data_IF_282148668267
#
_entry.id   IF_282148668267
#
_cell.length_a   1.000
_cell.length_b   1.000
_cell.length_c   1.000
_cell.angle_alpha   90.00
_cell.angle_beta   90.00
_cell.angle_gamma   90.00
#
_symmetry.space_group_name_H-M   'P 1'
#
loop_
_entity.id
_entity.type
_entity.pdbx_description
1 polymer ?
#
# COMPACT_ATOMS: atom_id res chain seq x y z
N UNK A 1 78.36 -15.25 6.47
CA UNK A 1 77.15 -14.48 6.07
C UNK A 1 76.10 -15.18 6.90
N UNK A 2 75.61 -13.98 7.63
CA UNK A 2 74.07 -14.74 8.45
C UNK A 2 72.76 -14.56 7.83
N UNK A 3 72.09 -14.83 7.47
CA UNK A 3 70.55 -15.12 6.95
C UNK A 3 69.38 -14.98 7.61
N UNK A 4 69.18 -13.27 7.85
CA UNK A 4 68.23 -13.00 8.74
C UNK A 4 66.82 -13.64 8.07
N UNK A 5 65.65 -13.79 8.59
CA UNK A 5 65.02 -14.93 8.03
C UNK A 5 63.27 -13.23 8.72
N UNK A 6 62.99 -12.99 7.41
CA UNK A 6 61.83 -11.72 7.76
C UNK A 6 60.38 -12.90 8.02
N UNK A 7 59.80 -12.95 9.05
CA UNK A 7 58.31 -13.79 9.22
C UNK A 7 57.95 -13.64 10.39
N UNK A 8 57.71 -12.56 10.88
CA UNK A 8 56.60 -12.19 12.10
C UNK A 8 55.97 -10.83 12.00
N UNK A 9 56.06 -10.01 11.25
CA UNK A 9 55.76 -9.00 11.22
C UNK A 9 53.77 -8.94 10.32
N UNK A 10 53.74 -9.97 9.48
CA UNK A 10 52.83 -9.67 8.51
C UNK A 10 51.53 -10.26 9.55
N UNK A 11 51.37 -11.37 10.44
CA UNK A 11 50.65 -12.26 11.07
C UNK A 11 50.14 -10.98 12.14
N UNK A 12 50.61 -10.34 12.90
CA UNK A 12 50.15 -9.14 13.49
C UNK A 12 49.56 -8.49 13.49
N UNK A 13 49.82 -7.71 12.11
CA UNK A 13 49.11 -6.81 11.23
C UNK A 13 47.49 -7.41 10.86
N UNK A 14 47.58 -8.62 10.22
CA UNK A 14 46.11 -9.69 10.12
C UNK A 14 45.54 -9.24 11.00
N UNK A 15 45.73 -10.00 12.67
CA UNK A 15 45.23 -9.96 13.62
C UNK A 15 44.65 -8.99 14.50
N UNK A 16 45.39 -7.54 13.71
CA UNK A 16 44.32 -6.00 14.44
C UNK A 16 43.27 -5.77 13.55
N UNK A 17 43.61 -5.57 12.18
CA UNK A 17 42.79 -5.55 11.15
C UNK A 17 41.67 -6.18 11.51
N UNK A 18 41.78 -8.03 11.40
CA UNK A 18 40.31 -8.24 12.09
C UNK A 18 39.45 -7.85 13.41
N UNK A 19 40.12 -7.57 14.34
CA UNK A 19 39.54 -7.25 15.53
C UNK A 19 38.97 -5.81 15.53
N UNK A 20 39.35 -5.13 14.64
CA UNK A 20 38.82 -3.76 14.15
C UNK A 20 37.62 -3.70 13.21
N UNK A 21 37.89 -4.44 12.21
CA UNK A 21 36.57 -4.76 11.66
C UNK A 21 35.88 -6.03 12.49
N UNK A 22 35.73 -6.42 13.25
CA UNK A 22 34.18 -7.28 13.83
C UNK A 22 34.10 -5.93 15.06
N UNK A 23 34.84 -4.66 15.65
CA UNK A 23 34.53 -4.12 16.26
C UNK A 23 33.61 -3.27 15.79
N UNK A 24 33.73 -2.67 14.65
CA UNK A 24 33.09 -2.12 13.92
C UNK A 24 31.92 -2.37 13.35
N UNK A 25 31.75 -3.64 13.05
CA UNK A 25 30.74 -4.59 12.60
C UNK A 25 29.52 -4.72 13.85
N UNK A 26 30.35 -4.93 15.03
CA UNK A 26 29.12 -5.18 16.10
C UNK A 26 28.73 -3.45 16.71
N UNK A 27 29.27 -2.77 16.37
CA UNK A 27 28.98 -1.13 16.68
C UNK A 27 27.54 -1.28 15.74
N UNK A 28 27.95 -1.31 14.25
CA UNK A 28 27.04 -1.02 13.63
C UNK A 28 25.43 -2.08 13.40
N UNK A 29 26.08 -3.17 13.96
CA UNK A 29 24.89 -4.25 13.90
C UNK A 29 23.92 -3.36 15.36
N UNK A 30 24.31 -3.02 16.10
CA UNK A 30 23.61 -2.27 17.22
C UNK A 30 22.67 -0.87 16.44
N UNK A 31 23.37 -0.53 15.85
CA UNK A 31 22.89 1.12 15.80
C UNK A 31 21.35 0.50 14.48
N UNK A 32 21.61 -0.56 13.78
CA UNK A 32 20.77 -0.90 12.58
C UNK A 32 19.56 -1.67 13.40
N UNK A 33 19.00 -2.04 14.98
CA UNK A 33 18.08 -2.14 15.28
C UNK A 33 17.19 -0.83 15.33
N UNK A 34 16.47 -0.72 14.06
CA UNK A 34 15.21 0.29 14.61
C UNK A 34 14.39 -0.36 15.53
N UNK A 35 14.61 -0.17 16.57
CA UNK A 35 12.83 -0.80 17.43
C UNK A 35 11.59 -0.21 16.65
N UNK A 36 11.32 -1.51 16.04
CA UNK A 36 9.71 -0.73 15.47
C UNK A 36 9.05 -0.44 16.84
N UNK A 37 8.84 0.84 16.77
CA UNK A 37 8.14 1.76 17.61
C UNK A 37 7.15 1.42 17.74
N UNK A 38 6.68 0.26 18.61
CA UNK A 38 5.58 0.27 19.08
C UNK A 38 4.45 1.46 19.20
N UNK A 39 3.90 1.50 18.33
CA UNK A 39 2.72 2.47 17.83
C UNK A 39 1.53 2.17 18.77
N UNK A 40 1.82 2.14 20.73
CA UNK A 40 0.55 2.09 21.40
C UNK A 40 -0.13 2.99 21.51
N UNK A 41 -1.35 2.99 21.36
CA UNK A 41 -2.47 3.82 20.80
C UNK A 41 -2.33 4.49 21.78
N UNK A 42 -2.59 5.96 21.63
CA UNK A 42 -2.71 6.97 22.45
C UNK A 42 -3.97 6.91 23.27
N UNK A 43 -4.17 6.81 24.49
CA UNK A 43 -5.41 6.55 25.39
C UNK A 43 -6.32 7.74 25.32
N UNK A 44 -7.72 7.69 25.10
CA UNK A 44 -8.45 8.84 24.59
C UNK A 44 -8.90 9.24 26.14
N UNK A 45 -8.63 10.25 26.70
CA UNK A 45 -9.30 11.31 27.80
C UNK A 45 -10.34 10.92 28.15
N UNK A 46 -11.51 10.77 27.37
CA UNK A 46 -12.83 11.12 27.01
C UNK A 46 -13.65 9.18 26.99
N UNK A 47 -12.78 8.41 26.99
CA UNK A 47 -12.89 7.09 27.10
C UNK A 47 -13.09 6.12 28.74
N UNK A 48 -13.72 5.51 29.18
CA UNK A 48 -13.49 4.61 30.18
C UNK A 48 -12.29 3.87 29.87
N UNK A 49 -11.46 3.32 31.11
CA UNK A 49 -10.02 2.56 30.46
C UNK A 49 -10.68 1.38 29.78
N UNK A 50 -11.65 0.66 29.91
CA UNK A 50 -12.31 -0.48 28.97
C UNK A 50 -12.52 0.08 27.77
N UNK A 51 -13.05 1.38 27.42
CA UNK A 51 -13.45 1.88 26.62
C UNK A 51 -11.53 1.78 25.29
N UNK A 52 -10.85 2.22 25.78
CA UNK A 52 -9.36 2.56 25.68
C UNK A 52 -8.88 1.62 24.99
N UNK A 53 -8.82 0.03 25.64
CA UNK A 53 -8.62 -1.10 25.14
C UNK A 53 -9.13 -1.43 23.67
N UNK A 54 -10.60 -1.43 23.82
CA UNK A 54 -11.18 -1.49 22.50
C UNK A 54 -10.78 -0.64 21.27
N UNK A 55 -11.22 0.69 22.08
CA UNK A 55 -10.22 1.75 20.99
C UNK A 55 -9.13 1.69 19.88
N UNK A 56 -8.42 0.64 20.55
CA UNK A 56 -6.86 0.07 20.55
C UNK A 56 -7.23 0.02 18.53
N UNK A 57 -6.87 0.73 17.96
CA UNK A 57 -6.77 0.42 16.14
C UNK A 57 -5.61 0.50 15.57
N UNK A 58 -5.54 -0.55 15.02
CA UNK A 58 -3.91 -0.39 13.94
C UNK A 58 -3.77 0.06 12.78
N UNK A 59 -2.30 0.06 12.58
CA UNK A 59 -1.70 1.34 11.93
C UNK A 59 -2.23 0.88 10.22
N UNK A 60 -2.20 -0.68 10.07
CA UNK A 60 -3.22 -0.59 8.88
C UNK A 60 -5.10 -0.40 9.11
N UNK A 61 -5.63 -0.18 9.85
CA UNK A 61 -6.75 0.49 10.47
C UNK A 61 -7.38 1.55 9.90
N UNK A 62 -6.32 2.31 10.75
CA UNK A 62 -5.89 3.84 10.49
C UNK A 62 -5.83 4.34 9.37
N UNK A 63 -4.90 3.98 8.55
CA UNK A 63 -4.93 3.92 7.26
C UNK A 63 -6.22 3.88 5.97
N UNK A 64 -6.81 2.61 6.45
CA UNK A 64 -8.11 2.36 5.83
C UNK A 64 -8.97 3.59 5.81
N UNK A 65 -9.24 3.76 7.68
CA UNK A 65 -10.32 4.87 7.54
C UNK A 65 -9.87 6.08 7.04
N UNK A 66 -8.32 6.23 6.58
CA UNK A 66 -8.30 7.74 6.45
C UNK A 66 -8.47 7.92 4.58
N UNK A 67 -7.74 6.61 3.89
CA UNK A 67 -8.37 6.63 3.12
C UNK A 67 -9.80 6.67 2.63
N UNK A 68 -10.65 6.10 3.41
CA UNK A 68 -12.13 6.23 3.08
C UNK A 68 -12.43 7.94 3.12
N UNK A 69 -12.26 8.36 4.16
CA UNK A 69 -12.63 9.62 4.86
C UNK A 69 -11.96 10.24 3.68
N UNK A 70 -10.98 10.76 3.41
CA UNK A 70 -10.31 11.47 2.17
C UNK A 70 -10.55 11.19 0.55
N UNK A 71 -11.00 10.21 0.83
CA UNK A 71 -11.68 9.85 -0.98
C UNK A 71 -13.30 9.39 -0.99
N UNK A 72 -13.65 9.37 0.12
CA UNK A 72 -15.39 9.04 0.04
C UNK A 72 -16.12 10.16 -0.45
N UNK A 73 -15.45 10.86 -1.28
CA UNK A 73 -16.64 12.14 -2.01
C UNK A 73 -16.98 12.04 -3.51
N UNK A 74 -18.11 13.17 -4.03
CA UNK A 74 -17.85 12.77 -5.76
C UNK A 74 -16.29 13.49 -6.18
N UNK A 75 -15.89 12.72 -7.46
CA UNK A 75 -14.83 13.82 -7.80
C UNK A 75 -14.19 13.09 -9.25
N UNK A 76 -13.97 14.04 -10.04
CA UNK A 76 -13.24 13.27 -11.58
C UNK A 76 -12.42 12.14 -11.18
N UNK A 77 -12.29 11.24 -11.64
CA UNK A 77 -11.19 10.29 -11.53
C UNK A 77 -10.42 10.18 -12.51
N UNK A 78 -11.13 10.19 -14.37
CA UNK A 78 -10.08 9.94 -15.02
C UNK A 78 -11.19 11.31 -15.96
N UNK A 79 -10.68 11.33 -17.81
CA UNK A 79 -11.73 11.74 -18.39
C UNK A 79 -12.69 11.14 -18.76
N UNK A 80 -13.00 10.20 -18.81
CA UNK A 80 -13.98 8.97 -18.83
C UNK A 80 -15.04 8.82 -17.06
N UNK A 81 -14.32 8.79 -16.41
CA UNK A 81 -14.65 8.37 -15.08
C UNK A 81 -15.02 8.87 -14.01
N UNK A 82 -15.87 9.42 -13.07
CA UNK A 82 -15.99 10.11 -12.21
C UNK A 82 -16.53 9.08 -11.11
N UNK A 83 -15.81 9.36 -10.32
CA UNK A 83 -15.78 8.75 -8.29
C UNK A 83 -16.95 9.28 -8.02
N UNK A 84 -17.95 8.28 -7.48
CA UNK A 84 -19.32 9.15 -6.41
C UNK A 84 -18.74 8.32 -5.27
N UNK A 85 -18.27 7.30 -4.55
CA UNK A 85 -17.39 7.23 -3.19
C UNK A 85 -16.32 6.53 -3.36
N UNK A 86 -15.47 6.26 -2.47
CA UNK A 86 -14.71 5.55 -2.29
C UNK A 86 -14.72 4.66 -0.87
N UNK A 87 -14.42 3.53 -0.79
CA UNK A 87 -14.71 2.79 0.70
C UNK A 87 -13.35 1.80 0.96
N UNK A 88 -12.29 1.96 1.62
CA UNK A 88 -11.33 0.72 1.69
C UNK A 88 -11.51 -0.08 2.99
N UNK A 89 -11.68 -1.31 2.68
CA UNK A 89 -11.41 -2.29 3.87
C UNK A 89 -10.42 -3.40 3.82
N UNK A 90 -9.79 -3.74 5.09
CA UNK A 90 -8.67 -4.69 5.00
C UNK A 90 -9.22 -6.51 5.11
N UNK A 91 -8.80 -6.68 4.25
CA UNK A 91 -9.33 -8.01 4.12
C UNK A 91 -8.03 -9.24 4.91
N UNK A 92 -8.03 -10.13 5.42
CA UNK A 92 -7.37 -10.95 5.84
C UNK A 92 -5.66 -11.34 4.92
N UNK A 93 -6.00 -11.01 3.60
CA UNK A 93 -4.61 -11.22 2.78
C UNK A 93 -4.83 -9.64 1.39
N UNK A 94 -5.85 -8.93 1.67
CA UNK A 94 -5.79 -8.43 0.92
C UNK A 94 -6.38 -6.57 1.15
N UNK A 95 -6.04 -5.33 0.61
CA UNK A 95 -6.75 -4.20 1.03
C UNK A 95 -7.60 -4.45 -0.16
N UNK A 96 -9.12 -4.03 0.28
CA UNK A 96 -9.85 -3.82 -0.89
C UNK A 96 -10.30 -1.90 -0.83
N UNK A 97 -10.05 -1.76 -2.14
CA UNK A 97 -10.61 -0.19 -2.22
C UNK A 97 -12.17 -0.58 -3.08
N UNK A 98 -13.13 -0.10 -2.88
CA UNK A 98 -14.50 -0.30 -3.69
C UNK A 98 -14.58 1.01 -3.95
N UNK A 99 -14.35 1.29 -5.32
CA UNK A 99 -14.68 2.63 -6.01
C UNK A 99 -16.02 2.46 -6.19
N UNK A 100 -17.05 3.34 -6.17
CA UNK A 100 -18.37 3.52 -7.19
C UNK A 100 -18.54 4.97 -7.66
N UNK A 101 -18.63 4.48 -9.00
CA UNK A 101 -18.59 4.95 -10.10
C UNK A 101 -19.50 5.65 -11.38
N UNK A 102 -19.44 6.61 -11.95
CA UNK A 102 -20.16 6.69 -12.82
C UNK A 102 -19.49 6.87 -14.20
N UNK A 103 -20.62 7.34 -15.76
CA UNK A 103 -19.77 7.55 -16.54
C UNK A 103 -20.18 9.08 -16.56
N UNK A 104 -18.78 9.75 -16.98
CA UNK A 104 -18.67 11.44 -17.39
C UNK A 104 -19.58 11.65 -18.57
N UNK A 105 -19.79 13.19 -19.09
CA UNK A 105 -20.58 13.41 -19.89
C UNK A 105 -20.20 13.21 -21.49
N UNK A 106 -18.56 13.29 -21.78
CA UNK A 106 -18.13 13.04 -22.87
C UNK A 106 -18.19 11.26 -23.23
N UNK A 107 -18.24 10.54 -22.18
CA UNK A 107 -18.01 9.21 -22.22
C UNK A 107 -19.28 8.47 -21.48
N UNK A 108 -20.38 8.99 -22.25
CA UNK A 108 -21.92 8.38 -21.30
C UNK A 108 -22.50 6.89 -21.88
N UNK A 109 -20.93 6.24 -21.74
CA UNK A 109 -21.83 5.07 -22.46
C UNK A 109 -22.54 3.54 -21.41
N UNK A 110 -22.88 3.94 -20.37
CA UNK A 110 -23.60 2.79 -19.51
C UNK A 110 -24.67 3.02 -19.88
N UNK A 111 -25.39 1.45 -19.87
CA UNK A 111 -26.66 1.27 -20.33
C UNK A 111 -27.42 0.46 -19.01
N UNK A 112 -27.13 0.87 -17.95
CA UNK A 112 -27.91 -0.29 -16.93
C UNK A 112 -26.75 -1.37 -16.46
N UNK A 113 -27.21 -1.90 -15.72
CA UNK A 113 -26.77 -3.27 -15.22
C UNK A 113 -24.90 -3.20 -14.92
N UNK A 114 -24.58 -4.36 -15.20
CA UNK A 114 -23.02 -4.26 -16.11
C UNK A 114 -22.72 -4.05 -17.13
N UNK A 115 -24.04 -3.15 -17.76
CA UNK A 115 -23.80 -3.08 -19.42
C UNK A 115 -23.45 -1.82 -20.20
N UNK A 116 -22.72 -1.96 -21.38
CA UNK A 116 -22.16 -0.78 -21.79
C UNK A 116 -22.18 -0.71 -23.34
N UNK A 117 -22.28 0.61 -23.90
CA UNK A 117 -22.72 0.25 -25.42
C UNK A 117 -21.50 0.68 -26.14
N UNK A 118 -20.26 0.66 -25.64
CA UNK A 118 -18.98 -0.22 -26.19
C UNK A 118 -18.45 -0.98 -25.68
N UNK A 119 -17.66 -1.62 -26.71
CA UNK A 119 -16.50 -2.81 -26.48
C UNK A 119 -16.18 -3.08 -25.23
N UNK A 120 -15.95 -4.48 -24.67
CA UNK A 120 -15.43 -4.80 -23.27
C UNK A 120 -13.86 -3.90 -23.78
N UNK A 121 -13.42 -4.31 -24.20
CA UNK A 121 -11.50 -3.72 -24.32
C UNK A 121 -11.66 -2.36 -24.00
N UNK A 122 -12.88 -1.56 -24.66
CA UNK A 122 -12.70 -0.11 -24.11
C UNK A 122 -13.01 0.23 -22.52
N UNK A 123 -13.97 -0.22 -22.59
CA UNK A 123 -14.49 -0.75 -20.32
C UNK A 123 -13.32 -0.99 -20.28
N UNK A 124 -12.40 -1.78 -20.22
CA UNK A 124 -11.15 -2.67 -19.88
C UNK A 124 -10.20 -1.00 -19.48
N UNK A 125 -9.85 -0.56 -20.93
CA UNK A 125 -8.82 0.54 -21.12
C UNK A 125 -9.25 1.78 -19.78
N UNK A 126 -10.84 2.15 -20.25
CA UNK A 126 -10.96 3.14 -19.15
C UNK A 126 -10.68 3.16 -17.63
N UNK A 127 -11.25 1.18 -17.33
CA UNK A 127 -11.00 1.23 -15.55
C UNK A 127 -9.52 0.35 -15.15
N UNK A 128 -8.51 0.51 -16.82
CA UNK A 128 -7.14 0.35 -16.38
C UNK A 128 -6.42 1.94 -15.59
N UNK A 129 -7.22 2.56 -16.52
CA UNK A 129 -6.60 3.87 -16.72
C UNK A 129 -7.25 4.23 -14.94
N UNK A 130 -8.48 4.39 -14.65
CA UNK A 130 -9.03 5.01 -13.29
C UNK A 130 -8.59 4.11 -12.20
N UNK A 131 -7.91 2.27 -12.52
CA UNK A 131 -7.43 1.51 -11.36
C UNK A 131 -5.62 2.21 -11.01
N UNK A 132 -5.49 2.52 -12.11
CA UNK A 132 -3.64 2.97 -11.99
C UNK A 132 -4.14 4.26 -10.40
N UNK A 133 -4.88 5.29 -11.04
CA UNK A 133 -5.44 6.18 -10.33
C UNK A 133 -5.82 5.93 -8.94
N UNK A 134 -6.71 4.95 -8.41
CA UNK A 134 -6.93 4.67 -7.24
C UNK A 134 -5.80 3.79 -6.66
N UNK A 135 -5.00 3.38 -7.47
CA UNK A 135 -4.00 2.35 -6.45
C UNK A 135 -3.00 3.15 -6.22
N UNK A 136 -2.57 4.55 -6.37
CA UNK A 136 -1.88 5.44 -6.36
C UNK A 136 -2.62 5.69 -4.77
N UNK A 137 -3.60 6.17 -4.69
CA UNK A 137 -4.22 6.15 -3.56
C UNK A 137 -4.04 5.42 -2.14
N UNK A 138 -4.26 4.15 -2.72
CA UNK A 138 -3.63 2.85 -1.45
C UNK A 138 -2.35 3.28 -1.38
N UNK A 139 -0.92 3.51 -2.43
CA UNK A 139 -0.14 3.29 -2.35
C UNK A 139 0.76 4.51 -1.22
N UNK A 140 -0.39 5.33 -1.65
CA UNK A 140 0.18 6.88 -0.27
C UNK A 140 -0.08 6.25 1.38
N UNK A 141 -1.29 6.02 1.25
CA UNK A 141 -1.53 5.14 2.96
C UNK A 141 -1.20 4.49 3.29
N UNK A 142 -0.79 3.19 2.59
CA UNK A 142 -0.23 1.65 2.34
C UNK A 142 1.38 1.57 1.90
N UNK A 143 2.21 2.45 2.17
CA UNK A 143 3.50 2.38 2.07
C UNK A 143 3.94 1.22 2.30
N UNK A 144 5.02 0.73 1.40
CA UNK A 144 5.48 -0.61 1.41
C UNK A 144 4.63 -1.93 1.46
N UNK A 145 3.24 -1.77 1.06
CA UNK A 145 2.55 -3.04 0.57
C UNK A 145 2.54 -3.07 -0.63
N UNK A 146 2.98 -4.58 -1.14
CA UNK A 146 2.75 -5.27 -2.17
C UNK A 146 1.71 -5.02 -3.02
N UNK A 147 2.10 -4.26 -4.40
CA UNK A 147 0.56 -3.94 -5.24
C UNK A 147 -0.48 -5.57 -5.65
N UNK A 148 0.43 -6.55 -5.10
CA UNK A 148 -0.40 -8.09 -5.44
C UNK A 148 -1.39 -8.15 -4.02
N UNK A 149 -0.93 -7.41 -3.16
CA UNK A 149 -2.01 -7.29 -1.94
C UNK A 149 -2.68 -6.05 -1.71
N UNK A 150 -3.19 -5.14 -2.90
CA UNK A 150 -4.07 -4.33 -3.18
C UNK A 150 -5.15 -4.76 -4.51
N UNK A 151 -6.40 -4.30 -4.39
CA UNK A 151 -7.56 -4.82 -5.01
C UNK A 151 -8.32 -3.43 -4.78
N UNK A 152 -8.68 -2.70 -6.20
CA UNK A 152 -9.82 -1.94 -6.52
C UNK A 152 -10.52 -2.51 -7.24
N UNK A 153 -11.89 -1.96 -6.69
CA UNK A 153 -13.06 -3.09 -7.14
C UNK A 153 -14.13 -1.77 -7.87
N UNK A 154 -14.35 -2.13 -8.41
CA UNK A 154 -15.63 -0.88 -9.29
C UNK A 154 -16.61 -1.51 -9.43
N UNK A 155 -17.55 -0.58 -9.32
CA UNK A 155 -19.17 -0.27 -9.68
C UNK A 155 -19.51 0.75 -9.75
N UNK A 156 -20.53 0.60 -10.48
CA UNK A 156 -21.53 1.83 -11.47
C UNK A 156 -23.09 1.40 -10.77
N UNK A 157 -23.76 1.96 -10.41
CA UNK A 157 -24.88 2.18 -9.65
C UNK A 157 -24.93 1.07 -8.68
N UNK A 158 -24.20 0.21 -7.95
CA UNK A 158 -24.11 -1.06 -7.27
C UNK A 158 -24.00 -1.82 -8.01
N UNK A 159 -23.70 -2.30 -9.33
CA UNK A 159 -23.30 -3.08 -10.43
C UNK A 159 -21.52 -3.36 -10.02
N UNK A 160 -21.28 -4.44 -9.94
CA UNK A 160 -19.89 -4.51 -10.49
C UNK A 160 -19.49 -5.13 -11.52
N UNK A 161 -18.36 -4.52 -11.58
CA UNK A 161 -17.94 -3.73 -13.13
C UNK A 161 -16.94 -5.27 -12.78
N UNK A 162 -15.90 -4.71 -12.60
CA UNK A 162 -14.57 -5.86 -12.39
C UNK A 162 -13.68 -5.59 -11.32
N UNK A 163 -12.49 -5.79 -11.36
CA UNK A 163 -11.19 -5.50 -10.71
C UNK A 163 -10.09 -5.14 -11.20
N UNK A 164 -9.51 -4.04 -10.34
CA UNK A 164 -8.15 -3.68 -11.13
C UNK A 164 -6.93 -3.77 -9.90
N UNK A 165 -6.23 -5.20 -10.17
CA UNK A 165 -5.45 -5.91 -9.11
C UNK A 165 -3.42 -5.87 -9.98
N UNK A 166 -2.33 -5.67 -9.52
CA UNK A 166 -1.13 -5.70 -10.42
C UNK A 166 -1.13 -4.97 -11.32
N UNK A 167 -1.40 -3.62 -11.86
CA UNK A 167 -1.19 -2.96 -13.37
C UNK A 167 -2.77 -3.64 -14.51
N UNK A 168 -3.59 -4.64 -13.99
CA UNK A 168 -4.59 -4.95 -15.29
C UNK A 168 -5.98 -5.06 -14.57
N UNK A 169 -6.84 -4.74 -15.68
CA UNK A 169 -7.88 -4.71 -14.89
C UNK A 169 -9.01 -5.71 -15.45
N UNK A 170 -9.84 -6.29 -14.76
CA UNK A 170 -10.67 -7.51 -15.22
C UNK A 170 -12.40 -7.15 -14.90
N UNK A 171 -12.29 -7.84 -16.26
CA UNK A 171 -13.39 -7.61 -16.18
C UNK A 171 -14.92 -8.66 -15.31
N UNK A 172 -15.90 -8.39 -14.36
CA UNK A 172 -16.27 -8.86 -13.63
C UNK A 172 -17.90 -8.58 -13.66
N UNK A 173 -18.52 -9.58 -14.84
CA UNK A 173 -20.10 -9.19 -14.92
C UNK A 173 -20.86 -10.90 -15.09
#
# INVERSE_FOLDING_TARGET
MLRQRPGSMSTLFSLACLLTAALVAGVVVSGLRADAGSAEAASLPYLSEALNQEAKISVAELAAIRVTAYYNCPGSLTTRLMRQSARCFLGSTSIDLFVDTRTQPGWDTHLGAANFSVSDSEVAAAYTEAGAVATEWLTRFFAGVSPQSMRVIFTVKGYQIGIYSAGRFAIIR
#
